data_IF_948182058525
#
_entry.id   IF_948182058525
#
_cell.length_a   1.000
_cell.length_b   1.000
_cell.length_c   1.000
_cell.angle_alpha   90.00
_cell.angle_beta   90.00
_cell.angle_gamma   90.00
#
_symmetry.space_group_name_H-M   'P 1'
#
loop_
_entity.id
_entity.type
_entity.pdbx_description
1 polymer ?
#
# COMPACT_ATOMS: atom_id res chain seq x y z
N UNK A 1 5.36 32.59 2.77
CA UNK A 1 3.77 32.87 2.79
C UNK A 1 3.20 31.47 3.73
N UNK A 2 2.23 31.95 4.86
CA UNK A 2 2.06 30.94 5.36
C UNK A 2 1.60 29.64 4.85
N UNK A 3 1.40 28.73 5.27
CA UNK A 3 0.59 27.15 4.63
C UNK A 3 -0.59 27.49 4.81
N UNK A 4 -1.38 26.65 4.11
CA UNK A 4 -2.93 26.70 4.13
C UNK A 4 -2.95 25.55 5.28
N UNK A 5 -4.03 25.59 5.87
CA UNK A 5 -5.26 24.68 6.54
C UNK A 5 -5.68 22.87 5.70
N UNK A 6 -5.67 22.59 6.11
CA UNK A 6 -6.27 21.08 5.64
C UNK A 6 -7.69 20.98 6.01
N UNK A 7 -8.10 21.66 5.01
CA UNK A 7 -10.03 21.38 5.38
C UNK A 7 -10.47 20.09 5.02
N UNK A 8 -11.24 19.58 5.97
CA UNK A 8 -11.61 18.02 5.82
C UNK A 8 -13.66 18.46 5.16
N UNK A 9 -14.05 18.43 3.90
CA UNK A 9 -15.09 18.88 3.64
C UNK A 9 -15.47 17.14 2.84
N UNK A 10 -14.72 16.28 2.73
CA UNK A 10 -14.89 15.32 2.05
C UNK A 10 -14.36 13.34 2.94
N UNK A 11 -15.26 12.50 2.92
CA UNK A 11 -14.60 11.60 3.47
C UNK A 11 -13.74 11.14 2.27
N UNK A 12 -12.54 10.71 3.29
CA UNK A 12 -11.09 10.67 2.79
C UNK A 12 -10.73 8.89 2.23
N UNK A 13 -10.27 8.65 1.46
CA UNK A 13 -9.64 7.36 0.43
C UNK A 13 -8.56 7.54 0.67
N UNK A 14 -7.70 6.26 1.07
CA UNK A 14 -6.58 5.95 0.40
C UNK A 14 -6.79 5.16 -1.15
N UNK A 15 -6.48 5.40 -1.80
CA UNK A 15 -6.24 4.13 -2.80
C UNK A 15 -4.73 4.07 -3.41
N UNK A 16 -5.09 3.19 -4.76
CA UNK A 16 -3.45 3.30 -5.23
C UNK A 16 -3.45 2.19 -6.55
N UNK A 17 -2.73 1.91 -7.33
CA UNK A 17 -2.11 1.33 -8.51
C UNK A 17 -1.07 0.74 -7.73
N UNK A 18 -1.60 -0.76 -8.74
CA UNK A 18 -1.00 -2.42 -8.89
C UNK A 18 -1.15 -2.67 -10.11
N UNK A 19 -0.13 -3.51 -10.25
CA UNK A 19 -0.21 -4.37 -11.57
C UNK A 19 1.60 -4.77 -11.84
N UNK A 20 1.23 -4.87 -13.26
CA UNK A 20 3.12 -5.36 -13.83
C UNK A 20 3.61 -4.04 -14.10
N UNK A 21 4.95 -4.21 -13.95
CA UNK A 21 6.11 -3.04 -14.69
C UNK A 21 5.15 -3.32 -16.27
N UNK A 22 5.62 -1.77 -16.91
CA UNK A 22 5.39 -1.42 -17.94
C UNK A 22 3.50 -1.09 -18.64
N UNK A 23 2.82 -2.14 -17.36
CA UNK A 23 1.27 -1.78 -17.52
C UNK A 23 1.15 -0.52 -18.05
N UNK A 24 1.85 0.61 -17.23
CA UNK A 24 1.25 2.01 -16.88
C UNK A 24 0.43 2.48 -16.21
N UNK A 25 0.82 2.07 -14.83
CA UNK A 25 0.64 3.13 -13.42
C UNK A 25 0.84 4.04 -13.11
N UNK A 26 1.98 4.30 -13.57
CA UNK A 26 2.52 6.06 -13.12
C UNK A 26 1.36 6.67 -14.34
N UNK A 27 1.64 6.65 -15.42
CA UNK A 27 0.90 7.23 -16.57
C UNK A 27 -0.42 7.12 -15.83
N UNK A 28 -1.30 6.17 -15.49
CA UNK A 28 -2.52 6.33 -15.42
C UNK A 28 -2.93 7.19 -14.58
N UNK A 29 -1.94 7.47 -13.45
CA UNK A 29 -1.85 8.59 -12.31
C UNK A 29 -1.43 9.68 -12.18
N UNK A 30 -0.65 10.17 -13.24
CA UNK A 30 -0.51 11.21 -14.10
C UNK A 30 -1.75 11.81 -14.73
N UNK A 31 -2.26 10.68 -15.47
CA UNK A 31 -3.45 11.04 -15.89
C UNK A 31 -4.75 11.49 -15.39
N UNK A 32 -5.39 10.82 -14.34
CA UNK A 32 -6.19 11.06 -13.12
C UNK A 32 -5.66 12.19 -12.59
N UNK A 33 -4.96 12.90 -12.56
CA UNK A 33 -4.67 14.10 -11.79
C UNK A 33 -4.81 15.21 -12.97
N UNK A 34 -4.13 15.31 -14.40
CA UNK A 34 -4.55 15.86 -15.38
C UNK A 34 -6.35 16.70 -15.48
N UNK A 35 -7.24 15.45 -15.54
CA UNK A 35 -8.21 15.14 -16.10
C UNK A 35 -9.09 16.31 -15.07
N UNK A 36 -9.02 15.41 -13.82
CA UNK A 36 -9.44 16.52 -12.13
C UNK A 36 -8.91 18.13 -12.58
N UNK A 37 -7.76 17.93 -12.60
CA UNK A 37 -7.05 19.48 -12.62
C UNK A 37 -8.20 20.06 -13.60
N UNK A 38 -8.55 19.62 -14.67
CA UNK A 38 -9.59 20.23 -15.36
C UNK A 38 -11.19 20.97 -15.00
N UNK A 39 -11.53 20.03 -14.06
CA UNK A 39 -12.25 20.45 -13.00
C UNK A 39 -11.89 21.24 -11.88
N UNK A 40 -10.70 21.51 -11.35
CA UNK A 40 -10.34 22.16 -10.52
C UNK A 40 -10.39 21.33 -9.08
N UNK A 41 -10.37 20.08 -9.11
CA UNK A 41 -10.40 18.97 -8.24
C UNK A 41 -8.55 18.33 -7.67
N UNK A 42 -8.21 18.75 -8.19
CA UNK A 42 -6.82 18.57 -8.39
C UNK A 42 -5.37 19.50 -8.89
N UNK A 43 -4.41 19.01 -8.11
CA UNK A 43 -3.00 19.74 -9.12
C UNK A 43 -2.55 18.60 -9.75
N UNK A 44 -2.02 19.26 -11.26
CA UNK A 44 -1.55 18.69 -12.02
C UNK A 44 -0.17 18.20 -11.56
N UNK A 45 0.14 17.02 -11.56
CA UNK A 45 1.30 15.82 -11.31
C UNK A 45 1.57 15.29 -12.41
N UNK A 46 2.48 16.01 -13.32
CA UNK A 46 3.39 15.36 -14.23
C UNK A 46 3.85 14.09 -13.78
N UNK A 47 4.19 12.99 -14.90
CA UNK A 47 4.69 12.20 -14.88
C UNK A 47 6.35 11.94 -13.98
N UNK A 48 6.88 13.04 -14.57
CA UNK A 48 8.25 13.70 -13.94
C UNK A 48 8.69 13.67 -12.89
N UNK A 49 7.38 13.84 -12.14
CA UNK A 49 7.03 14.25 -10.97
C UNK A 49 6.37 13.43 -9.81
N UNK A 50 5.97 12.61 -9.95
CA UNK A 50 5.55 11.49 -9.48
C UNK A 50 6.89 10.31 -9.38
N UNK A 51 7.67 10.43 -10.49
CA UNK A 51 8.92 9.65 -10.21
C UNK A 51 9.98 10.66 -10.33
N UNK A 52 10.44 10.57 -8.60
CA UNK A 52 11.13 11.61 -8.68
C UNK A 52 12.86 11.22 -8.53
N UNK A 53 13.24 10.12 -8.11
CA UNK A 53 14.50 9.61 -7.87
C UNK A 53 15.18 9.68 -9.43
N UNK A 54 16.59 10.15 -9.47
CA UNK A 54 17.42 10.01 -10.76
C UNK A 54 17.40 8.66 -10.74
N UNK A 55 17.36 7.52 -9.87
CA UNK A 55 17.45 5.81 -10.82
C UNK A 55 16.12 5.63 -11.32
N UNK A 56 14.58 6.31 -10.87
CA UNK A 56 13.10 6.42 -11.47
C UNK A 56 13.60 6.92 -12.92
N UNK A 57 13.80 7.90 -13.03
CA UNK A 57 14.27 8.49 -14.24
C UNK A 57 15.11 7.90 -15.70
N UNK A 58 16.07 7.60 -14.75
CA UNK A 58 16.83 6.74 -15.43
C UNK A 58 16.65 5.72 -16.72
N UNK A 59 15.95 4.82 -15.04
CA UNK A 59 15.42 3.34 -15.51
C UNK A 59 13.71 3.03 -16.29
N UNK A 60 13.09 4.59 -16.06
CA UNK A 60 11.87 4.27 -16.26
C UNK A 60 10.91 3.70 -15.62
N UNK A 61 10.84 3.35 -14.81
CA UNK A 61 10.26 2.26 -13.40
C UNK A 61 9.90 3.13 -12.11
N UNK A 62 9.19 2.87 -11.71
CA UNK A 62 8.90 3.37 -9.71
C UNK A 62 9.48 2.46 -9.08
N UNK A 63 10.21 3.10 -7.87
CA UNK A 63 10.96 2.17 -7.49
C UNK A 63 10.01 2.23 -6.07
N UNK A 64 10.35 3.94 -5.52
CA UNK A 64 9.38 3.94 -4.15
C UNK A 64 7.96 4.30 -4.48
N UNK A 65 7.55 4.16 -3.24
CA UNK A 65 5.78 4.92 -3.67
C UNK A 65 5.88 6.31 -3.46
N UNK A 66 4.89 6.95 -4.52
CA UNK A 66 4.67 8.30 -4.59
C UNK A 66 3.49 8.36 -4.12
N UNK A 67 3.00 9.43 -3.90
CA UNK A 67 1.79 9.88 -2.83
C UNK A 67 1.26 11.01 -3.88
N UNK A 68 0.39 11.35 -4.63
CA UNK A 68 -0.77 12.30 -5.31
C UNK A 68 -2.24 12.36 -4.16
N UNK A 69 -2.36 13.82 -4.46
CA UNK A 69 -3.34 14.07 -3.55
C UNK A 69 -4.67 14.85 -5.34
N UNK A 70 -6.21 14.33 -4.89
CA UNK A 70 -6.88 14.76 -5.68
C UNK A 70 -8.42 14.52 -5.10
N UNK A 71 -9.34 15.62 -5.29
CA UNK A 71 -10.79 14.98 -5.48
C UNK A 71 -11.20 14.66 -6.36
N UNK A 72 -12.42 14.16 -6.10
CA UNK A 72 -13.77 13.93 -7.01
C UNK A 72 -15.05 14.53 -6.31
N UNK A 73 -16.58 15.33 -6.34
CA UNK A 73 -17.46 15.73 -6.19
C UNK A 73 -17.58 14.76 -5.14
N UNK A 74 -17.68 13.51 -4.74
CA UNK A 74 -18.30 12.75 -3.51
C UNK A 74 -16.89 12.65 -2.60
N UNK A 75 -15.79 12.61 -2.45
CA UNK A 75 -14.71 12.30 -1.83
C UNK A 75 -13.24 12.75 -1.99
N UNK A 76 -12.33 12.89 -1.63
CA UNK A 76 -10.47 12.90 -0.88
C UNK A 76 -9.91 12.29 -1.18
N UNK A 77 -8.88 12.29 -2.10
CA UNK A 77 -8.17 10.77 -2.29
C UNK A 77 -6.87 11.04 -2.06
N UNK A 78 -6.02 10.46 -1.10
CA UNK A 78 -4.68 10.33 -1.31
C UNK A 78 -4.28 8.85 -2.29
N UNK A 79 -3.59 9.15 -3.20
CA UNK A 79 -3.11 7.74 -4.34
C UNK A 79 -2.03 7.93 -4.16
N UNK A 80 -1.52 6.46 -3.44
CA UNK A 80 -0.08 5.77 -3.68
C UNK A 80 -0.05 4.79 -4.77
N UNK A 81 0.63 5.77 -5.78
CA UNK A 81 1.37 4.49 -7.07
C UNK A 81 2.48 3.65 -6.62
N UNK A 82 2.15 2.68 -6.57
CA UNK A 82 3.19 1.23 -6.58
C UNK A 82 3.92 0.85 -7.29
N UNK A 83 5.36 0.50 -6.85
CA UNK A 83 6.14 -0.38 -8.10
C UNK A 83 5.58 -1.64 -8.62
N UNK A 84 6.10 -1.90 -10.00
CA UNK A 84 5.62 -2.68 -10.51
C UNK A 84 6.60 -4.06 -11.02
N UNK A 85 8.08 -3.53 -10.40
CA UNK A 85 9.25 -4.38 -10.56
C UNK A 85 9.35 -5.67 -8.99
N UNK A 86 9.27 -6.60 -9.67
CA UNK A 86 9.79 -8.05 -8.32
C UNK A 86 11.11 -7.63 -7.48
N UNK A 87 11.66 -6.93 -8.12
CA UNK A 87 12.84 -6.32 -6.87
C UNK A 87 12.38 -5.08 -6.01
N UNK A 88 11.12 -4.66 -5.87
CA UNK A 88 10.86 -3.41 -4.90
C UNK A 88 9.15 -3.81 -4.65
N UNK A 89 9.21 -5.22 -4.63
CA UNK A 89 7.94 -5.82 -3.95
C UNK A 89 7.66 -5.25 -2.42
N UNK A 90 8.73 -5.24 -1.75
CA UNK A 90 8.52 -5.04 -0.41
C UNK A 90 8.01 -3.25 0.10
N UNK A 91 8.29 -2.25 -1.07
CA UNK A 91 7.73 -0.77 -1.12
C UNK A 91 6.51 -0.96 -1.84
N UNK A 92 6.11 -1.86 -2.74
CA UNK A 92 4.34 -2.23 -3.25
C UNK A 92 4.16 -3.20 -1.69
N UNK A 93 4.32 -4.09 -1.20
CA UNK A 93 3.67 -4.51 0.34
C UNK A 93 3.25 -2.86 0.75
N UNK A 94 4.19 -2.70 1.10
CA UNK A 94 3.95 -1.31 2.13
C UNK A 94 3.19 -0.25 1.64
N UNK A 95 3.12 0.29 0.30
CA UNK A 95 2.25 0.79 -0.40
C UNK A 95 0.57 0.17 0.00
N UNK A 96 0.61 -0.87 -0.71
CA UNK A 96 -0.54 -1.30 -0.48
C UNK A 96 -1.41 -1.76 0.99
N UNK A 97 -0.64 -1.73 1.78
CA UNK A 97 -1.04 -1.58 3.35
C UNK A 97 -1.73 -0.50 3.76
N UNK A 98 -1.60 0.50 2.93
CA UNK A 98 -2.40 1.61 3.02
C UNK A 98 -3.04 1.89 2.16
N UNK A 99 -3.16 1.19 1.29
CA UNK A 99 -4.79 1.40 0.82
C UNK A 99 -6.16 0.81 0.91
N UNK A 100 -7.41 1.72 1.29
CA UNK A 100 -8.88 1.40 1.25
C UNK A 100 -9.04 0.80 0.17
N UNK A 101 -8.72 0.72 -1.17
CA UNK A 101 -8.86 0.50 -1.73
C UNK A 101 -7.86 0.22 -3.67
N UNK A 102 -8.06 -0.65 -4.71
CA UNK A 102 -7.11 -0.40 -5.08
C UNK A 102 -7.56 -0.34 -7.06
N UNK A 103 -6.60 0.63 -7.57
CA UNK A 103 -7.01 0.45 -9.32
C UNK A 103 -5.72 -1.03 -9.83
N UNK A 104 -6.20 -2.26 -10.06
CA UNK A 104 -5.65 -2.69 -11.11
C UNK A 104 -5.20 -2.70 -12.26
N UNK A 105 -3.88 -2.09 -12.65
CA UNK A 105 -3.69 -1.74 -13.72
C UNK A 105 -3.01 -3.04 -14.75
N UNK A 106 -3.63 -3.28 -15.89
CA UNK A 106 -3.20 -4.49 -16.49
C UNK A 106 -3.58 -3.70 -18.03
N UNK A 107 -2.24 -4.06 -18.73
CA UNK A 107 -2.50 -3.65 -20.42
C UNK A 107 -2.95 -4.80 -21.01
N UNK A 108 -3.72 -4.15 -22.09
CA UNK A 108 -4.85 -4.84 -23.07
C UNK A 108 -3.76 -5.62 -23.86
N UNK A 109 -2.98 -5.40 -24.34
CA UNK A 109 -1.65 -5.99 -25.22
C UNK A 109 -1.12 -7.06 -24.32
N UNK A 110 -0.86 -7.54 -23.33
CA UNK A 110 -0.19 -8.09 -22.48
C UNK A 110 -0.88 -9.43 -21.74
N UNK A 111 -2.06 -8.66 -21.14
CA UNK A 111 -3.19 -9.57 -20.17
C UNK A 111 -2.30 -9.15 -18.85
N UNK A 112 -2.92 -9.95 -18.15
CA UNK A 112 -2.24 -10.50 -16.33
C UNK A 112 -0.83 -11.09 -16.50
N UNK A 113 -0.25 -10.83 -15.80
CA UNK A 113 1.06 -11.32 -15.82
C UNK A 113 1.63 -11.78 -14.65
N UNK A 114 2.84 -12.58 -14.29
CA UNK A 114 3.26 -13.07 -12.93
C UNK A 114 3.06 -12.04 -11.72
N UNK A 115 4.13 -10.87 -12.16
CA UNK A 115 3.31 -9.73 -11.19
C UNK A 115 2.22 -9.20 -11.01
N UNK A 116 1.13 -9.12 -12.31
CA UNK A 116 0.10 -8.48 -11.52
C UNK A 116 -0.75 -9.88 -10.61
N UNK A 117 -0.82 -11.14 -10.86
CA UNK A 117 -0.85 -12.28 -10.16
C UNK A 117 -0.35 -12.14 -8.61
N UNK A 118 1.15 -11.96 -8.49
CA UNK A 118 2.19 -11.60 -7.06
C UNK A 118 0.88 -10.11 -6.66
N UNK A 119 0.54 -9.22 -7.54
CA UNK A 119 0.30 -7.96 -6.63
C UNK A 119 -1.19 -8.27 -6.32
N UNK A 120 -1.93 -8.77 -6.90
CA UNK A 120 -3.45 -9.43 -6.65
C UNK A 120 -3.10 -10.03 -5.46
N UNK A 121 -2.69 -11.16 -5.10
CA UNK A 121 -2.47 -11.99 -3.90
C UNK A 121 -2.15 -11.06 -2.60
N UNK A 122 -0.93 -9.74 -3.25
CA UNK A 122 -0.36 -9.70 -1.58
C UNK A 122 -1.74 -8.10 -0.72
N UNK A 123 -2.32 -7.66 -2.07
CA UNK A 123 -3.26 -6.49 -1.63
C UNK A 123 -4.28 -7.51 -1.37
N UNK A 124 -4.41 -8.71 -1.34
CA UNK A 124 -5.77 -9.69 -0.66
C UNK A 124 -5.25 -9.94 0.57
N UNK A 125 -3.64 -10.20 0.89
CA UNK A 125 -3.30 -10.53 2.25
C UNK A 125 -3.11 -9.70 3.14
N UNK A 126 -2.25 -8.39 2.63
CA UNK A 126 -2.36 -7.17 3.56
C UNK A 126 -3.85 -6.43 3.93
N UNK A 127 -5.14 -6.85 3.37
CA UNK A 127 -6.70 -6.56 3.32
C UNK A 127 -6.90 -5.75 2.78
N UNK A 128 -6.25 -5.04 1.56
CA UNK A 128 -7.05 -4.17 0.54
C UNK A 128 -8.45 -5.03 0.35
N UNK A 129 -9.95 -4.28 0.89
CA UNK A 129 -11.48 -4.37 0.79
C UNK A 129 -11.77 -4.76 -0.50
N UNK A 130 -11.05 -3.96 -1.57
CA UNK A 130 -11.49 -3.72 -2.69
C UNK A 130 -11.07 -3.36 -3.77
N UNK A 131 -11.01 -3.97 -5.16
CA UNK A 131 -10.23 -3.41 -6.60
C UNK A 131 -11.33 -3.16 -7.57
N UNK A 132 -10.80 -2.43 -8.65
CA UNK A 132 -11.06 -1.47 -9.60
C UNK A 132 -10.26 -1.92 -10.87
N UNK A 133 -10.48 -2.54 -11.97
CA UNK A 133 -9.77 -2.82 -12.91
C UNK A 133 -10.17 -1.84 -14.12
N UNK A 134 -8.30 -1.16 -14.79
CA UNK A 134 -8.53 -0.29 -15.80
C UNK A 134 -7.24 -1.42 -16.53
N UNK A 135 -8.14 -1.82 -17.89
CA UNK A 135 -7.09 -2.43 -18.80
C UNK A 135 -7.01 -1.08 -20.05
N UNK A 136 -5.47 -1.20 -19.49
CA UNK A 136 -4.64 -0.03 -20.29
C UNK A 136 -4.14 -0.42 -21.40
N UNK A 137 -3.85 0.81 -22.31
CA UNK A 137 -3.21 0.80 -23.89
C UNK A 137 -4.04 -0.08 -24.70
N UNK A 138 -5.71 0.38 -24.64
CA UNK A 138 -6.65 -0.40 -25.62
C UNK A 138 -6.26 0.52 -26.80
N UNK A 139 -5.34 1.55 -27.07
CA UNK A 139 -5.04 2.06 -29.03
C UNK A 139 -4.16 1.47 -29.00
N UNK A 140 -3.35 0.39 -28.43
CA UNK A 140 -2.15 -0.55 -29.11
C UNK A 140 -2.70 -1.86 -29.28
N UNK A 141 -4.66 -2.16 -29.38
CA UNK A 141 -5.08 -3.24 -29.64
C UNK A 141 -6.08 -2.82 -30.83
N UNK A 142 -5.97 -3.89 -31.82
CA UNK A 142 -6.55 -3.59 -33.01
C UNK A 142 -7.81 -4.78 -32.97
N UNK A 143 -8.01 -5.90 -32.19
CA UNK A 143 -8.92 -6.79 -31.94
C UNK A 143 -9.50 -6.31 -30.85
N UNK A 144 -10.59 -5.75 -30.67
CA UNK A 144 -11.80 -6.16 -30.18
C UNK A 144 -12.10 -7.08 -28.75
N UNK A 145 -11.86 -8.42 -30.00
CA UNK A 145 -12.60 -9.91 -28.87
C UNK A 145 -11.37 -9.94 -28.23
N UNK A 146 -9.70 -9.59 -28.17
CA UNK A 146 -8.51 -9.58 -27.61
C UNK A 146 -8.84 -9.04 -26.37
N UNK A 147 -9.25 -7.58 -25.85
CA UNK A 147 -9.50 -7.19 -25.04
C UNK A 147 -11.07 -7.95 -23.80
N UNK A 148 -11.57 -9.00 -24.75
CA UNK A 148 -12.98 -9.62 -23.72
C UNK A 148 -12.03 -10.44 -23.35
N UNK A 149 -10.80 -11.34 -23.76
CA UNK A 149 -10.24 -12.17 -23.79
C UNK A 149 -9.43 -11.88 -22.18
N UNK A 150 -8.75 -11.00 -22.82
CA UNK A 150 -8.04 -10.46 -21.28
C UNK A 150 -8.76 -9.80 -20.30
N UNK A 151 -10.47 -9.58 -20.08
CA UNK A 151 -10.88 -9.32 -19.01
C UNK A 151 -11.42 -10.29 -18.35
N UNK A 152 -11.70 -11.26 -19.25
CA UNK A 152 -11.85 -12.71 -18.62
C UNK A 152 -10.80 -13.30 -18.38
N UNK A 153 -9.56 -13.24 -18.20
CA UNK A 153 -8.54 -13.69 -17.50
C UNK A 153 -8.11 -13.13 -16.33
N UNK A 154 -8.41 -11.79 -16.18
CA UNK A 154 -8.51 -10.93 -15.19
C UNK A 154 -9.45 -11.15 -14.38
N UNK A 155 -10.85 -11.29 -14.69
CA UNK A 155 -12.07 -11.46 -13.28
C UNK A 155 -11.35 -13.32 -12.75
N UNK A 156 -11.17 -14.04 -13.87
CA UNK A 156 -10.72 -15.42 -12.94
C UNK A 156 -9.73 -15.26 -12.18
N UNK A 157 -8.23 -14.87 -12.63
CA UNK A 157 -7.21 -14.75 -11.62
C UNK A 157 -8.02 -13.63 -10.30
N UNK A 158 -8.60 -12.40 -10.59
CA UNK A 158 -9.22 -11.85 -9.27
C UNK A 158 -10.09 -12.76 -8.16
N UNK A 159 -10.55 -14.03 -9.08
CA UNK A 159 -11.51 -14.90 -8.09
C UNK A 159 -10.94 -16.11 -7.68
N UNK A 160 -9.76 -16.56 -8.38
CA UNK A 160 -8.96 -17.38 -7.34
C UNK A 160 -7.83 -16.94 -6.40
N UNK A 161 -7.93 -15.92 -6.50
CA UNK A 161 -7.24 -14.73 -5.17
C UNK A 161 -8.53 -14.24 -4.30
N UNK A 162 -9.30 -15.06 -3.97
CA UNK A 162 -11.15 -14.42 -3.23
C UNK A 162 -11.40 -12.52 -3.32
N UNK A 163 -11.36 -12.28 -4.48
CA UNK A 163 -12.07 -11.47 -5.05
C UNK A 163 -13.52 -11.25 -5.73
N UNK A 164 -14.31 -10.61 -5.64
CA UNK A 164 -15.35 -11.05 -6.66
C UNK A 164 -15.15 -10.83 -8.35
N UNK A 165 -14.05 -11.50 -8.72
CA UNK A 165 -13.83 -11.13 -10.01
C UNK A 165 -15.57 -10.66 -10.90
N UNK A 166 -16.50 -11.62 -10.85
CA UNK A 166 -17.49 -11.48 -11.96
C UNK A 166 -18.15 -9.94 -11.41
N UNK A 167 -18.18 -9.53 -10.14
CA UNK A 167 -18.56 -8.44 -10.01
C UNK A 167 -18.21 -7.21 -9.41
N UNK A 168 -16.73 -6.77 -10.40
CA UNK A 168 -15.57 -6.00 -9.90
C UNK A 168 -15.47 -4.92 -11.47
N UNK A 169 -15.58 -4.04 -11.31
CA UNK A 169 -15.89 -2.72 -12.39
C UNK A 169 -14.59 -3.23 -12.89
N UNK A 170 -14.42 -3.04 -14.53
CA UNK A 170 -13.68 -2.70 -15.32
C UNK A 170 -13.62 -2.26 -16.60
N UNK A 171 -12.99 -1.36 -16.63
CA UNK A 171 -12.96 0.14 -17.53
C UNK A 171 -11.35 -0.35 -18.24
N UNK A 172 -12.23 0.34 -19.69
CA UNK A 172 -11.03 0.31 -20.82
C UNK A 172 -10.85 1.89 -21.46
N UNK A 173 -9.54 1.21 -21.71
CA UNK A 173 -9.01 2.99 -22.20
C UNK A 173 -7.77 2.64 -22.38
N UNK A 174 -7.10 3.85 -22.39
CA UNK A 174 -5.62 4.82 -22.92
C UNK A 174 -5.13 5.63 -21.72
N UNK A 175 -4.53 5.54 -21.03
CA UNK A 175 -3.92 6.51 -20.36
C UNK A 175 -3.18 7.64 -20.84
N UNK A 176 -2.64 6.94 -21.46
CA UNK A 176 -1.64 7.81 -22.53
C UNK A 176 -2.46 8.92 -23.55
N UNK A 177 -3.46 8.04 -24.15
CA UNK A 177 -4.08 9.28 -24.78
C UNK A 177 -4.96 9.99 -24.13
N UNK A 178 -5.44 9.84 -23.30
CA UNK A 178 -6.09 10.39 -21.92
C UNK A 178 -4.58 12.15 -21.35
N UNK A 179 -3.39 11.59 -21.35
CA UNK A 179 -2.58 12.13 -20.69
C UNK A 179 -2.14 13.37 -21.90
N UNK A 180 -2.12 12.91 -22.84
CA UNK A 180 -1.13 13.39 -24.39
C UNK A 180 -2.39 14.41 -24.87
N UNK A 181 -3.93 14.42 -24.77
CA UNK A 181 -4.52 15.10 -25.11
C UNK A 181 -4.86 16.59 -24.95
N UNK A 182 -4.33 17.41 -26.25
CA UNK A 182 -4.46 19.16 -25.69
C UNK A 182 -5.57 19.45 -25.05
N UNK A 183 -6.96 18.92 -25.18
CA UNK A 183 -7.99 19.63 -25.11
C UNK A 183 -7.85 20.63 -23.57
N UNK A 184 -9.09 21.13 -23.21
CA UNK A 184 -9.25 21.94 -21.88
C UNK A 184 -10.75 21.62 -21.67
N UNK A 185 -11.40 20.64 -22.72
CA UNK A 185 -12.69 20.45 -22.47
C UNK A 185 -12.94 18.96 -21.69
N UNK A 186 -13.21 19.24 -20.56
CA UNK A 186 -13.61 17.41 -19.80
C UNK A 186 -14.18 16.68 -20.30
N UNK A 187 -14.84 17.13 -21.02
CA UNK A 187 -15.91 16.35 -22.18
C UNK A 187 -15.33 15.35 -23.21
N UNK A 188 -13.95 15.61 -23.45
CA UNK A 188 -13.27 15.44 -24.82
C UNK A 188 -13.30 13.87 -24.62
N UNK A 189 -13.53 12.87 -25.80
CA UNK A 189 -13.80 11.81 -25.56
C UNK A 189 -12.58 10.99 -24.97
N UNK A 190 -11.39 11.64 -25.08
CA UNK A 190 -10.32 11.32 -24.90
C UNK A 190 -10.00 10.62 -23.02
N UNK A 191 -10.88 11.80 -22.55
CA UNK A 191 -11.34 11.75 -21.41
C UNK A 191 -11.86 10.92 -20.72
N UNK A 192 -12.94 9.92 -21.54
CA UNK A 192 -13.92 9.71 -20.90
C UNK A 192 -13.63 8.29 -20.07
N UNK A 193 -12.52 7.47 -20.25
CA UNK A 193 -11.79 6.54 -19.60
C UNK A 193 -11.94 6.61 -18.42
N UNK A 194 -11.09 7.88 -18.12
CA UNK A 194 -10.64 8.25 -16.77
C UNK A 194 -12.12 8.71 -15.96
N UNK A 195 -12.70 9.60 -16.29
CA UNK A 195 -14.03 9.60 -16.00
C UNK A 195 -14.99 8.72 -15.61
N UNK A 196 -14.97 7.87 -16.37
CA UNK A 196 -16.00 6.46 -15.93
C UNK A 196 -15.24 5.61 -14.82
N UNK A 197 -13.19 5.24 -14.96
CA UNK A 197 -12.59 4.86 -13.64
C UNK A 197 -13.24 5.54 -12.13
N UNK A 198 -12.86 6.79 -12.75
CA UNK A 198 -13.20 7.85 -11.20
C UNK A 198 -14.37 7.46 -10.73
N UNK A 199 -15.82 7.29 -11.49
CA UNK A 199 -16.87 7.16 -11.31
C UNK A 199 -16.75 5.94 -10.38
N UNK A 200 -16.11 4.86 -11.14
CA UNK A 200 -16.37 3.68 -10.56
C UNK A 200 -15.40 3.25 -9.40
N UNK A 201 -14.64 3.98 -9.33
CA UNK A 201 -14.03 3.91 -7.96
C UNK A 201 -14.61 4.33 -6.87
N UNK A 202 -15.28 5.51 -7.12
CA UNK A 202 -16.14 6.16 -6.08
C UNK A 202 -17.45 5.55 -5.75
N UNK A 203 -17.84 4.82 -6.35
CA UNK A 203 -19.28 4.08 -6.20
C UNK A 203 -18.87 2.68 -5.75
N UNK A 204 -17.74 2.06 -6.26
CA UNK A 204 -17.34 0.80 -6.10
C UNK A 204 -16.63 0.51 -4.97
N UNK A 205 -15.62 1.60 -4.43
CA UNK A 205 -14.48 1.12 -3.39
C UNK A 205 -15.25 1.86 -1.86
N UNK A 206 -15.39 0.81 -0.74
CA UNK A 206 -16.06 1.29 -0.01
C UNK A 206 -15.81 2.75 1.05
N UNK A 207 -16.50 3.17 1.69
CA UNK A 207 -15.93 4.30 2.84
C UNK A 207 -15.39 3.51 3.91
N UNK A 208 -13.98 3.42 4.34
CA UNK A 208 -13.34 3.33 5.04
C UNK A 208 -14.13 3.18 6.61
N UNK A 209 -14.21 2.13 7.69
CA UNK A 209 -14.39 2.67 8.73
C UNK A 209 -13.51 2.68 9.38
N UNK A 210 -13.25 4.22 9.86
CA UNK A 210 -12.11 4.54 10.83
C UNK A 210 -11.87 4.35 12.42
N UNK A 211 -11.34 3.29 12.63
CA UNK A 211 -10.75 3.08 14.25
C UNK A 211 -10.66 3.83 15.10
N UNK A 212 -11.15 5.57 14.86
CA UNK A 212 -10.53 6.39 15.35
C UNK A 212 -11.19 6.46 17.09
N UNK A 213 -11.64 6.04 17.75
CA UNK A 213 -11.93 5.68 18.68
C UNK A 213 -10.36 4.63 19.83
N UNK A 214 -9.63 4.08 18.82
CA UNK A 214 -8.54 3.63 19.37
C UNK A 214 -7.30 3.92 19.92
N UNK A 215 -6.55 3.93 20.80
CA UNK A 215 -5.19 4.39 20.81
C UNK A 215 -4.61 4.66 19.18
N UNK A 216 -3.90 5.77 19.54
CA UNK A 216 -3.17 6.63 18.14
C UNK A 216 -1.96 5.24 17.81
N UNK A 217 -1.97 4.61 16.72
CA UNK A 217 -0.49 4.08 16.00
C UNK A 217 -0.50 4.92 14.48
N UNK A 218 0.84 4.83 14.32
CA UNK A 218 1.39 5.18 13.39
C UNK A 218 2.43 4.13 12.51
N UNK A 219 2.59 3.24 11.76
CA UNK A 219 3.51 3.18 11.06
C UNK A 219 4.44 3.81 10.41
N UNK A 220 5.72 3.86 11.00
CA UNK A 220 6.95 4.70 10.32
C UNK A 220 7.37 4.41 8.78
N UNK A 221 6.82 5.13 7.89
CA UNK A 221 6.96 4.27 6.23
C UNK A 221 8.86 5.28 5.68
N UNK A 222 8.48 6.28 6.04
CA UNK A 222 10.22 7.01 5.68
C UNK A 222 10.43 7.97 6.75
N UNK A 223 11.31 8.47 6.93
CA UNK A 223 11.91 9.53 7.84
C UNK A 223 13.18 10.59 7.31
N UNK A 224 12.65 11.95 7.43
CA UNK A 224 13.53 12.91 6.52
C UNK A 224 13.92 13.94 8.01
N UNK A 225 14.76 14.73 7.70
CA UNK A 225 15.65 16.09 7.90
C UNK A 225 15.00 17.35 7.32
N UNK A 226 14.42 18.17 8.31
CA UNK A 226 13.97 19.37 7.58
C UNK A 226 14.75 20.33 8.40
N UNK A 227 15.91 20.70 7.57
CA UNK A 227 16.93 21.91 8.27
C UNK A 227 16.21 23.27 8.99
N UNK A 228 16.64 23.29 10.01
CA UNK A 228 15.95 24.35 11.25
C UNK A 228 14.75 24.16 11.76
N UNK A 229 14.35 22.63 11.30
CA UNK A 229 12.73 22.42 12.05
C UNK A 229 12.68 21.08 12.91
N UNK A 230 14.00 20.32 11.98
CA UNK A 230 13.65 18.34 13.12
C UNK A 230 13.23 17.38 11.86
N UNK A 231 13.09 16.24 13.17
CA UNK A 231 12.99 14.88 12.14
C UNK A 231 11.42 15.13 11.87
N UNK A 232 10.91 14.85 10.21
CA UNK A 232 10.00 14.34 10.19
C UNK A 232 9.49 12.59 9.88
N UNK A 233 8.66 11.89 10.53
CA UNK A 233 8.14 10.81 10.41
C UNK A 233 7.10 10.74 9.67
N UNK A 234 6.82 10.04 8.47
CA UNK A 234 5.85 9.83 7.67
C UNK A 234 5.16 8.64 7.35
N UNK A 235 4.09 8.14 7.46
CA UNK A 235 3.31 7.09 7.54
C UNK A 235 1.82 7.67 7.33
N UNK A 236 0.76 6.49 7.19
CA UNK A 236 -0.18 6.37 7.53
C UNK A 236 -0.85 6.18 9.17
N UNK A 237 -1.99 7.00 9.48
CA UNK A 237 -2.43 6.58 10.58
C UNK A 237 -3.04 5.36 10.34
N UNK A 238 -2.56 4.64 11.35
CA UNK A 238 -3.57 2.83 11.32
C UNK A 238 -4.51 2.99 12.02
N UNK A 239 -4.83 3.36 13.32
CA UNK A 239 -5.75 3.83 14.05
C UNK A 239 -5.75 5.20 14.72
N UNK A 240 -6.59 5.47 15.88
CA UNK A 240 -6.78 6.13 16.91
C UNK A 240 -6.77 8.11 15.87
N UNK A 241 -6.95 8.88 17.06
CA UNK A 241 -6.18 10.03 17.07
C UNK A 241 -4.81 10.86 17.22
N UNK A 242 -4.26 11.48 16.31
CA UNK A 242 -2.94 12.46 16.80
C UNK A 242 -3.20 13.94 16.91
N UNK A 243 -3.29 14.30 17.74
CA UNK A 243 -3.41 16.46 18.08
C UNK A 243 -1.63 16.62 18.16
N UNK A 244 -2.03 18.00 17.93
CA UNK A 244 -0.46 18.63 17.91
C UNK A 244 0.13 18.65 19.53
N UNK A 245 1.12 18.79 19.86
CA UNK A 245 1.89 18.53 21.23
C UNK A 245 1.49 17.18 21.91
N UNK A 246 0.50 16.12 21.51
CA UNK A 246 0.33 14.70 21.94
C UNK A 246 1.95 14.26 22.12
N UNK A 247 2.15 13.63 23.33
CA UNK A 247 3.00 13.09 23.34
C UNK A 247 3.02 11.54 22.85
N UNK A 248 3.68 11.19 21.66
CA UNK A 248 4.12 9.63 21.30
C UNK A 248 4.99 9.19 21.95
N UNK A 249 5.16 7.27 21.50
CA UNK A 249 6.22 6.53 21.53
C UNK A 249 6.55 5.94 20.31
N UNK A 250 7.99 6.24 20.11
CA UNK A 250 8.53 5.82 19.17
C UNK A 250 8.66 3.86 19.62
N UNK A 251 8.62 3.14 18.92
CA UNK A 251 8.58 1.59 19.12
C UNK A 251 8.92 0.36 18.06
N UNK A 252 9.61 -0.53 19.14
CA UNK A 252 10.17 -1.59 17.17
C UNK A 252 11.35 -1.49 16.74
N UNK A 253 11.79 -2.41 16.39
CA UNK A 253 13.52 -2.58 15.86
C UNK A 253 14.55 -2.29 16.85
N UNK A 254 13.97 -1.80 18.51
CA UNK A 254 14.76 -1.58 19.61
C UNK A 254 13.79 -2.41 20.68
N UNK A 255 14.80 -2.52 21.94
CA UNK A 255 14.14 -3.21 23.23
C UNK A 255 13.54 -2.23 24.00
N UNK A 256 14.18 -0.71 23.58
CA UNK A 256 13.71 0.63 24.48
C UNK A 256 13.33 1.53 23.40
N UNK A 257 11.90 1.51 23.86
CA UNK A 257 10.93 2.49 23.55
C UNK A 257 11.53 3.87 23.76
N UNK A 258 11.46 5.08 22.94
CA UNK A 258 11.52 6.54 23.20
C UNK A 258 10.40 7.26 23.02
N UNK A 259 10.40 8.24 24.40
CA UNK A 259 9.32 9.64 23.74
C UNK A 259 9.33 10.40 23.26
N UNK A 260 8.67 11.39 22.53
CA UNK A 260 8.91 12.36 22.13
C UNK A 260 7.38 12.84 21.69
N UNK A 261 7.49 14.76 21.74
CA UNK A 261 6.41 15.61 21.25
C UNK A 261 6.16 15.78 19.89
N UNK A 262 5.13 15.79 19.32
CA UNK A 262 4.65 15.89 18.47
C UNK A 262 4.07 17.40 17.76
N UNK A 263 5.21 18.27 17.55
CA UNK A 263 5.23 19.99 17.09
C UNK A 263 4.60 20.37 15.90
N UNK A 264 4.59 19.62 15.01
CA UNK A 264 3.82 19.48 13.96
C UNK A 264 3.07 18.43 13.20
N UNK A 265 1.88 18.80 12.54
CA UNK A 265 1.34 17.58 11.57
C UNK A 265 0.96 18.30 10.30
N UNK A 266 1.60 17.77 9.07
CA UNK A 266 1.61 18.30 7.63
C UNK A 266 0.97 16.94 6.92
N UNK A 267 -0.20 17.17 5.73
CA UNK A 267 -0.64 16.20 5.28
C UNK A 267 -0.70 17.01 3.85
N UNK A 268 0.12 16.68 2.78
CA UNK A 268 0.21 17.22 1.32
C UNK A 268 0.54 18.66 1.52
N UNK A 269 1.34 19.08 2.20
CA UNK A 269 2.27 20.34 2.14
C UNK A 269 1.44 21.20 2.93
N UNK A 270 -0.27 20.87 3.71
CA UNK A 270 -0.94 21.54 4.13
C UNK A 270 -0.72 21.22 5.89
N UNK A 271 -1.04 22.25 6.76
CA UNK A 271 -0.84 22.09 8.18
C UNK A 271 -2.23 21.14 8.82
N UNK A 272 -2.13 20.58 9.90
CA UNK A 272 -3.34 20.40 10.26
C UNK A 272 -3.27 20.00 11.94
N UNK A 273 -3.96 20.44 12.58
CA UNK A 273 -4.76 20.78 14.06
C UNK A 273 -4.57 19.45 14.51
N UNK A 274 -5.17 18.47 14.10
CA UNK A 274 -5.34 16.81 14.66
C UNK A 274 -5.06 15.79 13.06
N UNK A 275 -4.58 14.58 13.38
CA UNK A 275 -4.39 13.44 12.35
C UNK A 275 -5.36 12.77 12.76
N UNK A 276 -6.18 11.80 11.85
CA UNK A 276 -7.36 10.27 12.09
C UNK A 276 -6.67 9.20 11.50
N UNK A 277 -7.73 8.34 12.42
CA UNK A 277 -7.15 6.96 11.42
C UNK A 277 -7.16 7.29 9.89
N UNK A 278 -6.58 6.77 8.83
CA UNK A 278 -6.90 6.73 7.64
C UNK A 278 -6.11 8.23 6.75
N UNK A 279 -5.49 8.97 7.47
CA UNK A 279 -4.53 10.30 7.20
C UNK A 279 -2.92 9.45 6.86
N UNK A 280 -2.70 10.02 5.59
CA UNK A 280 -1.44 10.27 5.81
C UNK A 280 -0.29 10.96 5.77
N UNK A 281 0.01 11.45 6.91
CA UNK A 281 0.41 12.28 7.65
C UNK A 281 2.23 12.69 7.64
N UNK A 282 3.17 13.58 7.93
CA UNK A 282 4.42 14.17 8.02
C UNK A 282 4.00 14.24 9.59
N UNK A 283 5.06 13.75 10.38
CA UNK A 283 4.79 14.11 11.81
C UNK A 283 6.13 14.75 12.27
N UNK A 284 6.42 15.97 13.00
CA UNK A 284 7.54 16.67 13.06
C UNK A 284 7.80 16.28 14.86
N UNK A 285 8.75 15.75 15.00
CA UNK A 285 9.09 15.29 16.15
C UNK A 285 10.26 16.31 17.18
N UNK A 286 9.97 16.52 18.32
CA UNK A 286 10.70 17.42 19.12
C UNK A 286 12.19 16.41 19.53
N UNK A 287 13.50 16.90 19.52
CA UNK A 287 14.29 16.89 19.49
C UNK A 287 14.94 15.30 19.08
N UNK A 288 14.22 14.64 18.40
CA UNK A 288 14.83 13.37 17.63
C UNK A 288 15.51 13.51 16.52
N UNK A 289 16.88 12.73 16.48
CA UNK A 289 17.75 12.65 15.48
C UNK A 289 17.06 11.90 14.51
N UNK A 290 17.41 12.06 12.72
CA UNK A 290 17.07 11.32 11.74
C UNK A 290 17.72 9.46 12.32
N UNK A 291 18.58 9.33 12.84
CA UNK A 291 19.05 8.22 12.96
C UNK A 291 18.79 7.64 14.56
N UNK A 292 17.54 7.85 15.35
CA UNK A 292 16.81 7.52 16.30
C UNK A 292 15.57 6.72 16.28
N UNK A 293 15.26 6.99 14.72
CA UNK A 293 13.90 6.88 14.38
C UNK A 293 14.14 6.35 12.87
N UNK A 294 13.41 5.58 12.50
CA UNK A 294 13.75 4.29 11.21
C UNK A 294 12.76 4.24 10.87
N UNK A 295 12.06 3.35 9.27
CA UNK A 295 11.11 2.67 8.84
C UNK A 295 11.00 1.60 9.59
N UNK A 296 9.43 1.00 9.89
CA UNK A 296 9.85 0.00 10.43
C UNK A 296 9.31 -0.19 11.73
N UNK A 297 9.30 1.09 12.60
CA UNK A 297 8.83 1.44 14.02
C UNK A 297 7.98 2.04 13.57
N UNK A 298 6.88 2.21 15.06
CA UNK A 298 5.78 2.75 14.91
C UNK A 298 5.51 4.08 15.87
N UNK A 299 5.06 4.80 15.49
CA UNK A 299 4.27 6.22 16.54
C UNK A 299 2.96 5.61 16.97
N UNK A 300 3.59 5.66 18.41
CA UNK A 300 1.97 5.32 19.00
C UNK A 300 1.80 5.94 20.65
N UNK A 301 0.44 5.43 20.59
CA UNK A 301 0.18 6.12 22.43
C UNK A 301 1.41 5.66 22.91
N UNK A 302 1.74 6.56 24.12
CA UNK A 302 2.81 5.44 25.17
C UNK A 302 1.99 4.54 25.81
N UNK A 303 2.97 3.23 25.75
CA UNK A 303 2.21 2.27 26.16
C UNK A 303 1.31 1.22 25.21
N UNK A 304 0.73 1.66 24.51
CA UNK A 304 -0.40 1.48 23.90
C UNK A 304 -0.41 -0.27 23.11
N UNK A 305 1.34 -0.36 22.89
CA UNK A 305 1.81 -1.58 22.08
C UNK A 305 3.15 -1.16 22.19
N UNK A 306 3.53 -3.03 22.21
CA UNK A 306 4.58 -3.18 23.17
C UNK A 306 5.78 -4.03 21.56
N UNK A 307 6.85 -3.90 21.68
CA UNK A 307 7.95 -4.82 20.71
C UNK A 307 8.24 -6.50 21.01
N UNK A 308 7.74 -7.39 20.29
CA UNK A 308 8.06 -8.61 20.93
C UNK A 308 8.66 -9.13 19.65
N UNK A 309 9.69 -10.04 20.35
CA UNK A 309 10.27 -11.50 19.31
C UNK A 309 9.43 -12.69 19.25
N UNK A 310 9.18 -13.05 20.03
CA UNK A 310 7.92 -14.68 20.09
C UNK A 310 6.04 -14.07 19.58
N UNK A 311 5.83 -14.89 19.01
CA UNK A 311 4.34 -15.01 18.38
C UNK A 311 3.91 -16.54 17.97
N UNK A 312 2.87 -16.81 18.00
CA UNK A 312 2.32 -17.46 17.36
C UNK A 312 1.30 -17.05 16.12
N UNK A 313 1.30 -17.85 15.02
CA UNK A 313 0.85 -17.31 13.93
C UNK A 313 -0.05 -18.45 13.23
N UNK A 314 -1.04 -18.34 12.62
CA UNK A 314 -1.91 -19.35 11.89
C UNK A 314 -1.43 -18.46 10.53
N UNK A 315 -0.86 -19.35 9.77
CA UNK A 315 -0.03 -19.27 8.35
C UNK A 315 -0.34 -20.42 7.54
N UNK A 316 -0.90 -19.85 6.35
CA UNK A 316 -0.95 -20.44 4.91
C UNK A 316 -0.31 -20.54 4.02
N UNK A 317 0.61 -21.20 3.78
CA UNK A 317 1.96 -22.14 2.80
C UNK A 317 1.56 -21.82 1.45
N UNK A 318 1.61 -21.23 0.75
CA UNK A 318 1.38 -20.70 -0.76
C UNK A 318 1.62 -22.36 -1.55
N UNK A 319 0.82 -22.53 -2.58
CA UNK A 319 1.26 -23.89 -3.14
C UNK A 319 2.03 -23.25 -4.37
N UNK A 320 2.19 -23.96 -5.66
CA UNK A 320 3.52 -23.84 -6.38
C UNK A 320 2.58 -22.61 -7.57
N UNK A 321 0.95 -23.10 -7.60
CA UNK A 321 0.50 -22.54 -8.69
C UNK A 321 -0.02 -21.20 -8.36
N UNK A 322 0.16 -20.69 -6.86
CA UNK A 322 -0.51 -19.81 -6.28
C UNK A 322 1.10 -19.02 -6.12
N UNK A 323 2.57 -19.30 -6.99
CA UNK A 323 3.33 -18.65 -7.36
C UNK A 323 4.51 -18.69 -6.02
N UNK A 324 4.02 -19.89 -4.82
CA UNK A 324 4.31 -19.99 -3.45
C UNK A 324 5.56 -21.11 -3.59
N UNK A 325 5.77 -22.27 -2.40
CA UNK A 325 7.00 -23.22 -2.72
C UNK A 325 6.40 -24.18 -3.43
N UNK A 326 7.57 -25.16 -3.85
CA UNK A 326 7.20 -26.13 -4.06
C UNK A 326 7.73 -27.67 -4.10
N UNK A 327 8.46 -27.26 -2.28
CA UNK A 327 8.88 -28.18 -1.48
C UNK A 327 8.08 -27.96 -0.10
N UNK A 328 8.26 -28.67 0.68
CA UNK A 328 8.40 -28.86 2.29
C UNK A 328 8.83 -27.81 2.38
N UNK A 329 8.95 -27.78 3.92
CA UNK A 329 9.94 -27.02 4.95
C UNK A 329 9.78 -27.65 6.46
N UNK A 330 10.44 -27.57 7.37
CA UNK A 330 10.68 -27.89 8.49
C UNK A 330 11.06 -27.01 9.50
N UNK A 331 10.88 -27.71 10.82
CA UNK A 331 11.16 -26.76 11.55
C UNK A 331 12.57 -26.14 11.51
N UNK A 332 13.39 -24.68 12.57
CA UNK A 332 14.74 -23.92 12.10
C UNK A 332 14.57 -23.17 10.34
N UNK A 333 13.44 -23.32 9.58
CA UNK A 333 13.41 -22.58 8.61
C UNK A 333 13.21 -21.06 8.74
N UNK A 334 13.85 -20.37 8.12
CA UNK A 334 14.69 -18.78 8.55
C UNK A 334 13.99 -17.71 7.05
N UNK A 335 12.88 -17.48 6.59
CA UNK A 335 12.28 -16.53 6.19
C UNK A 335 12.47 -15.32 6.48
N UNK A 336 11.67 -14.27 5.69
CA UNK A 336 11.79 -13.29 6.04
C UNK A 336 9.92 -12.76 6.15
N UNK A 337 9.44 -12.47 7.19
CA UNK A 337 8.32 -11.74 8.07
C UNK A 337 8.29 -10.42 7.26
N UNK A 338 7.29 -10.00 6.65
CA UNK A 338 6.96 -8.59 6.59
C UNK A 338 5.54 -7.95 7.66
N UNK A 339 5.82 -7.31 7.97
CA UNK A 339 4.66 -6.83 9.06
C UNK A 339 5.05 -5.09 8.73
N UNK A 340 3.16 -4.68 8.20
CA UNK A 340 3.27 -3.18 8.03
C UNK A 340 4.27 -2.34 7.37
N UNK A 341 5.13 -1.99 7.59
CA UNK A 341 6.38 -1.08 6.81
C UNK A 341 7.81 -1.55 6.68
N UNK A 342 7.97 -3.04 7.40
CA UNK A 342 9.12 -3.33 7.95
C UNK A 342 9.08 -5.40 7.35
N UNK A 343 10.33 -5.83 7.22
CA UNK A 343 10.42 -7.32 7.20
C UNK A 343 11.61 -7.44 8.22
N UNK A 344 11.35 -8.35 8.72
CA UNK A 344 12.65 -9.14 10.03
C UNK A 344 12.47 -10.52 9.44
N UNK A 345 13.80 -10.93 9.57
CA UNK A 345 13.87 -12.81 9.34
C UNK A 345 13.81 -13.25 10.61
N UNK A 346 13.00 -14.56 10.84
CA UNK A 346 12.18 -14.92 11.83
C UNK A 346 12.62 -16.71 11.85
N UNK A 347 12.85 -17.24 12.97
CA UNK A 347 13.05 -18.94 13.33
C UNK A 347 11.25 -19.53 13.27
N UNK A 348 11.27 -20.51 12.44
CA UNK A 348 10.39 -20.98 12.14
C UNK A 348 10.00 -22.37 13.41
N UNK A 349 9.39 -22.60 14.27
CA UNK A 349 9.01 -24.10 15.15
C UNK A 349 7.61 -24.01 14.41
N UNK A 350 7.40 -25.99 14.03
CA UNK A 350 6.36 -26.48 13.95
C UNK A 350 5.81 -27.18 15.35
N UNK A 351 4.79 -27.38 15.19
CA UNK A 351 3.64 -28.31 16.41
C UNK A 351 4.62 -29.36 16.12
N UNK A 352 4.62 -29.79 17.63
CA UNK A 352 5.34 -31.06 17.98
C UNK A 352 4.87 -32.71 17.52
N UNK A 353 3.59 -32.52 17.05
CA UNK A 353 2.72 -33.38 15.87
C UNK A 353 3.15 -33.35 14.44
N UNK A 354 4.11 -32.37 13.86
CA UNK A 354 4.30 -32.35 12.42
C UNK A 354 5.59 -31.78 12.50
N UNK A 355 5.88 -32.88 11.40
CA UNK A 355 7.24 -33.21 10.81
C UNK A 355 7.80 -31.87 10.06
N UNK A 356 6.76 -31.44 9.11
CA UNK A 356 7.31 -31.13 8.16
C UNK A 356 5.89 -30.33 7.46
N UNK A 357 6.11 -28.56 7.00
CA UNK A 357 4.38 -28.30 6.25
C UNK A 357 4.89 -28.38 4.88
N UNK A 358 3.77 -28.24 4.19
CA UNK A 358 3.78 -28.76 3.03
C UNK A 358 3.18 -27.32 2.09
N UNK A 359 3.61 -26.95 1.23
CA UNK A 359 2.81 -26.05 0.22
C UNK A 359 1.30 -26.83 0.34
N UNK A 360 0.63 -25.24 0.60
CA UNK A 360 -1.04 -25.51 0.74
C UNK A 360 -1.60 -25.71 2.16
N UNK A 361 -0.63 -26.12 2.69
CA UNK A 361 -1.36 -26.38 4.18
C UNK A 361 -1.43 -25.03 4.96
N UNK A 362 -2.57 -25.12 5.74
CA UNK A 362 -3.12 -23.72 6.86
C UNK A 362 -2.34 -24.93 8.32
N UNK A 363 -0.98 -23.57 9.03
CA UNK A 363 -1.14 -24.50 10.40
C UNK A 363 -0.30 -23.13 11.24
N UNK A 364 -0.73 -23.86 12.44
CA UNK A 364 -0.63 -22.96 13.46
C UNK A 364 0.86 -22.97 13.90
N UNK A 365 1.80 -22.08 14.04
CA UNK A 365 3.22 -22.44 14.19
C UNK A 365 4.11 -21.12 14.92
N UNK A 366 5.54 -21.41 15.94
CA UNK A 366 5.77 -20.62 16.81
C UNK A 366 6.77 -20.03 16.20
N UNK A 367 7.11 -18.82 16.01
CA UNK A 367 8.05 -17.62 15.38
C UNK A 367 8.49 -16.87 16.55
N UNK A 368 9.82 -16.91 16.29
CA UNK A 368 11.18 -15.99 17.01
C UNK A 368 11.78 -15.41 15.82
N UNK A 369 11.51 -14.44 16.24
CA UNK A 369 11.95 -12.63 15.04
C UNK A 369 13.23 -12.25 15.39
N UNK A 370 14.40 -12.74 14.82
CA UNK A 370 15.87 -11.89 15.37
C UNK A 370 16.00 -10.53 15.76
N UNK A 371 15.11 -9.64 15.81
CA UNK A 371 14.44 -8.14 15.69
C UNK A 371 13.19 -7.80 16.43
N UNK A 372 12.98 -7.34 17.49
CA UNK A 372 11.74 -7.03 18.25
C UNK A 372 10.91 -6.39 17.18
N UNK A 373 10.01 -6.31 16.94
CA UNK A 373 8.65 -5.80 16.13
C UNK A 373 7.69 -5.16 17.07
N UNK A 374 7.07 -4.24 17.32
CA UNK A 374 5.98 -3.63 17.41
C UNK A 374 4.71 -4.60 17.11
N UNK A 375 4.00 -6.02 17.68
CA UNK A 375 3.25 -6.46 16.68
C UNK A 375 2.13 -6.76 18.22
N UNK A 376 0.92 -7.13 17.53
CA UNK A 376 -0.13 -7.44 18.31
C UNK A 376 -1.26 -8.40 18.38
N UNK A 377 -1.72 -9.08 18.70
CA UNK A 377 -3.03 -10.16 18.07
C UNK A 377 -3.78 -10.14 16.90
N UNK A 378 -3.97 -10.27 15.94
CA UNK A 378 -4.64 -10.33 14.50
C UNK A 378 -4.28 -9.54 13.87
N UNK A 379 -2.73 -9.00 14.31
CA UNK A 379 -2.11 -8.38 12.95
C UNK A 379 -1.46 -9.69 11.94
N UNK A 380 -1.69 -9.15 10.17
CA UNK A 380 -1.73 -10.10 9.56
C UNK A 380 0.45 -9.34 9.34
N UNK A 381 0.80 -10.66 8.43
CA UNK A 381 1.75 -11.11 7.78
C UNK A 381 2.14 -11.80 6.37
N UNK A 382 3.11 -10.81 5.75
CA UNK A 382 3.60 -11.85 4.71
C UNK A 382 4.72 -12.60 5.00
N UNK A 383 4.85 -14.01 4.43
CA UNK A 383 6.04 -14.58 4.54
C UNK A 383 7.32 -14.70 3.33
N UNK A 384 7.98 -14.43 3.26
CA UNK A 384 9.24 -14.29 1.65
C UNK A 384 10.20 -15.37 2.12
N UNK A 385 10.65 -15.43 0.82
CA UNK A 385 12.17 -16.66 0.54
C UNK A 385 12.46 -16.45 -0.73
N UNK A 386 13.60 -15.96 -1.09
CA UNK A 386 14.13 -15.52 -2.66
C UNK A 386 13.21 -14.35 -3.17
N UNK A 387 12.94 -13.75 -2.81
CA UNK A 387 11.82 -12.44 -3.51
C UNK A 387 10.13 -12.84 -4.09
N UNK A 388 10.50 -14.39 -3.46
CA UNK A 388 8.84 -14.68 -3.61
C UNK A 388 7.81 -14.71 -2.03
N UNK A 389 7.16 -14.67 -2.34
CA UNK A 389 5.63 -14.81 -1.20
C UNK A 389 5.58 -16.54 -0.97
N UNK A 390 6.09 -17.04 0.07
CA UNK A 390 5.50 -18.29 0.34
C UNK A 390 4.80 -18.62 1.01
N UNK A 391 3.99 -17.92 1.81
CA UNK A 391 3.06 -17.52 2.85
C UNK A 391 2.39 -16.46 3.55
N UNK A 392 1.40 -16.39 3.92
CA UNK A 392 0.32 -15.30 4.93
C UNK A 392 0.18 -16.05 6.16
N UNK A 393 0.23 -14.99 7.12
CA UNK A 393 -0.64 -15.21 8.44
C UNK A 393 -1.20 -14.12 9.19
N UNK A 394 -2.09 -15.08 10.13
CA UNK A 394 -2.16 -13.83 11.04
C UNK A 394 -1.49 -14.24 12.78
N UNK A 395 -1.51 -13.22 13.27
CA UNK A 395 -0.55 -13.30 14.69
C UNK A 395 -1.90 -13.33 15.31
N UNK A 396 -1.53 -15.07 16.42
CA UNK A 396 -3.26 -15.25 17.13
C UNK A 396 -3.19 -14.87 18.67
N UNK A 397 -0.98 -15.23 18.94
CA UNK A 397 -0.78 -15.26 20.25
C UNK A 397 0.71 -14.51 20.44
N UNK A 398 0.94 -13.57 21.56
CA UNK A 398 2.03 -13.19 21.64
C UNK A 398 3.05 -14.47 23.00
N UNK A 399 4.06 -14.72 22.44
CA UNK A 399 4.65 -15.63 23.67
C UNK A 399 5.86 -14.40 24.07
N UNK A 400 5.96 -14.03 24.73
CA UNK A 400 7.29 -14.16 25.78
C UNK A 400 8.15 -15.10 26.30
#
# INVERSE_FOLDING_TARGET
>A
MAREKFERNKPHVNIGTIGHVDHGKTTLTAAITKVLNLEGDADFVDYANIDKAPEERERGITINTAHVEYETEKRHYAHVDCPGHADYVKNMITGAAQMDGAILVVAGTDGPMAQTKEHILLAHQVGVPAIVVFINKCDDVDDPELLDLVEMDIRETLSEHDFPGDEIPVIRGSAKVALDCPSKDINAPEYACIIELMNAVDDYIPTPDRKSDLPFLMPVEDTMTISGRGTVATGRVERGILKLNDTVEITGLTDEPKQTVVTGIEMFRKLLDFAEAGDNIGTLLRGIQRNEIERGQVLCKPGSIHPHKKFKGQVYVLKKEEGGRHTPFFSNYRPQFFFRTTDVTGVITLPADKEMCMPGDNVTMDVELITPIAIEEGLRFAIREGGRTVGSGVVTAINE
#
